data_IF_270338520377
#
_entry.id   IF_270338520377
#
_cell.length_a   1.000
_cell.length_b   1.000
_cell.length_c   1.000
_cell.angle_alpha   90.00
_cell.angle_beta   90.00
_cell.angle_gamma   90.00
#
_symmetry.space_group_name_H-M   'P 1'
#
loop_
_entity.id
_entity.type
_entity.pdbx_description
1 polymer ?
#
# COMPACT_ATOMS: atom_id res chain seq x y z
N UNK A 1 6.39 10.22 -19.80
CA UNK A 1 4.80 10.31 -19.04
C UNK A 1 5.58 10.25 -17.79
N UNK A 2 4.52 9.83 -17.05
CA UNK A 2 4.47 9.81 -15.45
C UNK A 2 3.77 9.29 -14.81
N UNK A 3 3.60 8.59 -13.40
CA UNK A 3 3.32 8.17 -12.74
C UNK A 3 1.80 8.62 -12.12
N UNK A 4 0.23 8.58 -12.30
CA UNK A 4 -0.57 9.62 -11.14
C UNK A 4 -0.51 8.69 -9.72
N UNK A 5 -0.78 9.63 -8.93
CA UNK A 5 -1.20 9.83 -7.89
C UNK A 5 -2.79 10.59 -7.01
N UNK A 6 -3.33 9.80 -6.61
CA UNK A 6 -3.91 10.68 -5.46
C UNK A 6 -4.43 10.07 -4.30
N UNK A 7 -5.10 11.01 -3.75
CA UNK A 7 -5.36 11.15 -2.29
C UNK A 7 -6.51 11.82 -2.04
N UNK A 8 -7.62 11.07 -0.95
CA UNK A 8 -9.19 11.90 -0.96
C UNK A 8 -9.45 11.54 0.75
N UNK A 9 -9.63 12.50 1.72
CA UNK A 9 -10.12 12.44 3.09
C UNK A 9 -11.37 12.85 3.34
N UNK A 10 -12.08 12.54 3.95
CA UNK A 10 -14.22 12.72 3.86
C UNK A 10 -14.16 13.32 5.22
N UNK A 11 -13.77 14.41 5.11
CA UNK A 11 -14.52 14.90 6.47
C UNK A 11 -15.89 15.17 6.91
N UNK A 12 -16.82 14.47 6.16
CA UNK A 12 -18.08 15.09 6.23
C UNK A 12 -18.33 13.29 6.32
N UNK A 13 -18.89 13.08 7.58
CA UNK A 13 -19.31 11.24 7.84
C UNK A 13 -20.14 11.31 6.96
N UNK A 14 -21.28 11.80 6.07
CA UNK A 14 -22.25 11.71 4.94
C UNK A 14 -21.65 10.96 3.58
N UNK A 15 -20.37 11.53 3.28
CA UNK A 15 -19.95 11.33 2.55
C UNK A 15 -19.16 9.48 2.51
N UNK A 16 -18.45 9.15 3.37
CA UNK A 16 -18.26 8.35 3.86
C UNK A 16 -18.37 6.84 3.14
N UNK A 17 -19.93 6.34 2.63
CA UNK A 17 -20.09 5.79 2.26
C UNK A 17 -19.63 5.66 0.31
N UNK A 18 -19.39 7.01 0.11
CA UNK A 18 -19.14 7.49 -1.72
C UNK A 18 -17.61 7.41 -1.62
N UNK A 19 -16.64 6.91 -0.44
CA UNK A 19 -15.24 6.85 -0.84
C UNK A 19 -14.94 6.26 -1.84
N UNK A 20 -15.27 5.25 -1.67
CA UNK A 20 -14.91 4.23 -3.45
C UNK A 20 -15.39 4.94 -4.54
N UNK A 21 -16.05 5.27 -4.52
CA UNK A 21 -16.71 6.16 -5.77
C UNK A 21 -15.93 7.30 -6.34
N UNK A 22 -15.71 8.34 -4.99
CA UNK A 22 -15.24 9.11 -5.60
C UNK A 22 -13.23 9.12 -5.82
N UNK A 23 -12.74 8.25 -5.44
CA UNK A 23 -11.33 7.61 -5.37
C UNK A 23 -11.47 6.79 -6.66
N UNK A 24 -12.59 6.14 -7.11
CA UNK A 24 -12.45 5.56 -8.72
C UNK A 24 -12.52 6.18 -9.37
N UNK A 25 -13.14 7.38 -9.69
CA UNK A 25 -13.34 8.38 -10.30
C UNK A 25 -11.66 9.04 -10.63
N UNK A 26 -11.26 9.33 -9.58
CA UNK A 26 -10.05 9.94 -9.65
C UNK A 26 -8.76 8.95 -10.41
N UNK A 27 -9.10 7.54 -9.69
CA UNK A 27 -8.13 7.07 -10.18
C UNK A 27 -8.11 6.66 -12.42
N UNK A 28 -9.15 6.64 -12.53
CA UNK A 28 -9.74 6.25 -13.88
C UNK A 28 -9.40 7.96 -14.72
N UNK A 29 -9.52 8.86 -14.18
CA UNK A 29 -9.01 10.42 -14.72
C UNK A 29 -7.26 10.20 -14.82
N UNK A 30 -6.48 9.09 -14.01
CA UNK A 30 -5.21 9.21 -13.96
C UNK A 30 -4.98 8.34 -14.60
N UNK A 31 -5.84 7.48 -15.63
CA UNK A 31 -5.14 6.51 -16.52
C UNK A 31 -4.29 6.80 -17.31
N UNK A 32 -4.78 8.06 -17.94
CA UNK A 32 -3.43 8.16 -19.41
C UNK A 32 -1.89 8.66 -18.42
N UNK A 33 -1.81 8.89 -17.36
CA UNK A 33 -0.39 9.12 -16.45
C UNK A 33 -0.10 7.59 -16.09
N UNK A 34 -0.60 6.32 -16.41
CA UNK A 34 -0.23 5.09 -15.58
C UNK A 34 -0.90 4.27 -15.93
N UNK A 35 -0.98 3.59 -17.78
CA UNK A 35 -1.84 2.75 -17.70
C UNK A 35 -1.20 1.05 -17.57
N UNK A 36 -0.27 0.80 -16.44
CA UNK A 36 0.54 -0.21 -16.68
C UNK A 36 -0.12 -1.28 -15.23
N UNK A 37 -0.44 -0.22 -14.30
CA UNK A 37 -1.15 -0.92 -12.92
C UNK A 37 -1.42 0.26 -11.97
N UNK A 38 -2.13 -0.44 -11.56
CA UNK A 38 -2.62 0.66 -10.39
C UNK A 38 -3.37 -0.18 -9.43
N UNK A 39 -3.65 0.72 -8.09
CA UNK A 39 -3.68 0.09 -6.77
C UNK A 39 -4.03 1.00 -5.90
N UNK A 40 -4.61 0.83 -4.46
CA UNK A 40 -5.20 1.50 -3.70
C UNK A 40 -5.08 1.32 -2.39
N UNK A 41 -5.14 1.95 -1.18
CA UNK A 41 -5.49 1.78 -0.05
C UNK A 41 -6.95 2.50 0.34
N UNK A 42 -7.50 1.77 1.45
CA UNK A 42 -8.72 2.23 1.67
C UNK A 42 -8.34 1.97 3.47
N UNK A 43 -9.11 3.21 3.80
CA UNK A 43 -8.90 3.25 5.62
C UNK A 43 -10.45 2.98 6.38
N UNK A 44 -10.73 2.06 6.71
CA UNK A 44 -11.80 1.78 7.51
C UNK A 44 -11.44 2.61 8.87
N UNK A 45 -12.86 2.14 9.70
CA UNK A 45 -13.22 1.79 11.21
C UNK A 45 -12.15 1.18 11.91
N UNK A 46 -11.33 1.22 12.62
CA UNK A 46 -10.35 0.62 13.01
C UNK A 46 -10.95 -0.56 13.75
N UNK A 47 -10.80 -2.01 14.04
CA UNK A 47 -10.91 -3.14 14.63
C UNK A 47 -9.85 -3.80 15.88
N UNK A 48 -10.71 -3.19 17.07
CA UNK A 48 -10.01 -2.88 18.55
C UNK A 48 -8.99 -4.39 19.02
N UNK A 49 -9.84 -5.42 18.19
CA UNK A 49 -9.34 -7.02 18.28
C UNK A 49 -8.54 -7.82 17.31
N UNK A 50 -9.00 -7.24 15.92
CA UNK A 50 -8.41 -7.88 15.41
C UNK A 50 -7.71 -7.36 13.96
N UNK A 51 -6.51 -7.29 13.34
CA UNK A 51 -6.05 -7.22 12.68
C UNK A 51 -6.45 -8.13 11.01
N UNK A 52 -6.37 -7.07 9.93
CA UNK A 52 -6.38 -7.19 8.82
C UNK A 52 -5.16 -7.11 7.76
N UNK A 53 -4.96 -7.90 6.90
CA UNK A 53 -3.85 -8.33 6.70
C UNK A 53 -4.51 -8.72 5.22
N UNK A 54 -4.24 -7.75 3.87
CA UNK A 54 -3.96 -7.91 2.62
C UNK A 54 -3.77 -8.62 1.91
N UNK A 55 -3.89 -10.14 1.42
CA UNK A 55 -2.97 -10.92 0.74
C UNK A 55 -3.52 -11.25 -0.71
N UNK A 56 -2.46 -11.14 -1.08
CA UNK A 56 -2.48 -11.34 -3.02
C UNK A 56 -2.40 -12.94 -2.92
N UNK A 57 -3.27 -13.75 -3.50
CA UNK A 57 -3.14 -15.48 -3.63
C UNK A 57 -3.01 -15.70 -5.30
N UNK A 58 -2.62 -14.79 -5.89
CA UNK A 58 -2.10 -14.89 -7.32
C UNK A 58 -2.92 -15.22 -8.06
N UNK A 59 -2.42 -16.71 -8.46
CA UNK A 59 -3.51 -17.86 -9.23
C UNK A 59 -3.67 -18.98 -8.66
N UNK A 60 -3.49 -18.86 -7.27
CA UNK A 60 -4.23 -20.05 -6.25
C UNK A 60 -5.36 -20.08 -6.17
N UNK A 61 -5.72 -21.17 -6.27
CA UNK A 61 -7.32 -21.36 -6.01
C UNK A 61 -7.68 -20.86 -4.86
N UNK A 62 -8.84 -19.81 -4.20
CA UNK A 62 -9.06 -19.43 -2.97
C UNK A 62 -9.56 -20.31 -1.54
N UNK A 63 -9.98 -21.51 -2.31
CA UNK A 63 -10.67 -22.54 -1.29
C UNK A 63 -9.30 -23.30 -0.84
N UNK A 64 -8.02 -23.54 -1.87
CA UNK A 64 -7.02 -24.21 -1.70
C UNK A 64 -6.26 -23.54 -0.40
N UNK A 65 -6.35 -21.76 -0.96
CA UNK A 65 -5.89 -20.95 0.45
C UNK A 65 -6.31 -21.02 1.74
N UNK A 66 -8.09 -20.97 1.62
CA UNK A 66 -8.74 -21.03 2.52
C UNK A 66 -8.30 -22.16 3.95
N UNK A 67 -8.54 -23.50 3.17
CA UNK A 67 -7.90 -24.57 3.20
C UNK A 67 -6.83 -25.22 4.04
N UNK A 68 -5.71 -23.95 3.64
CA UNK A 68 -4.48 -24.36 3.93
C UNK A 68 -4.25 -23.53 5.38
N UNK A 69 -4.66 -21.85 4.90
CA UNK A 69 -4.57 -21.01 6.28
C UNK A 69 -5.38 -21.17 7.35
N UNK A 70 -6.54 -21.97 7.22
CA UNK A 70 -7.13 -22.68 8.49
C UNK A 70 -6.83 -23.83 9.27
N UNK A 71 -5.65 -24.46 8.98
CA UNK A 71 -4.56 -25.04 9.56
C UNK A 71 -3.75 -24.63 10.40
N UNK A 72 -3.45 -23.34 10.44
CA UNK A 72 -2.43 -22.60 10.97
C UNK A 72 -3.17 -21.45 12.17
N UNK A 73 -4.17 -20.96 11.44
CA UNK A 73 -5.18 -19.63 11.61
C UNK A 73 -5.95 -19.52 12.01
N UNK A 74 -6.78 -19.18 12.92
CA UNK A 74 -8.42 -18.94 12.96
C UNK A 74 -8.50 -17.51 12.54
N UNK A 75 -8.84 -17.64 11.56
CA UNK A 75 -8.92 -16.51 10.85
C UNK A 75 -10.21 -16.15 9.63
N UNK A 76 -11.28 -14.88 9.40
CA UNK A 76 -12.17 -14.64 8.69
C UNK A 76 -11.42 -13.91 7.99
N UNK A 77 -12.37 -14.79 6.75
CA UNK A 77 -11.38 -13.96 5.07
C UNK A 77 -12.44 -14.09 4.22
N UNK A 78 -12.28 -12.94 3.59
CA UNK A 78 -13.10 -11.77 2.86
C UNK A 78 -12.13 -11.97 1.28
N UNK A 79 -12.40 -12.74 0.19
CA UNK A 79 -12.18 -12.84 -0.77
C UNK A 79 -13.08 -11.48 -1.58
N UNK A 80 -11.63 -10.86 -2.99
CA UNK A 80 -12.12 -9.95 -3.63
C UNK A 80 -10.88 -10.03 -4.85
N UNK A 81 -11.54 -10.83 -5.61
CA UNK A 81 -10.77 -11.23 -6.80
C UNK A 81 -9.58 -11.67 -6.89
N UNK A 82 -8.10 -12.12 -6.67
CA UNK A 82 -7.38 -12.17 -6.73
C UNK A 82 -6.56 -11.97 -4.98
N UNK A 83 -7.46 -11.17 -4.43
CA UNK A 83 -6.94 -11.13 -3.02
C UNK A 83 -7.53 -11.32 -1.86
N UNK A 84 -7.16 -11.65 -0.70
CA UNK A 84 -8.50 -11.89 0.45
C UNK A 84 -7.74 -10.80 1.89
N UNK A 85 -8.75 -10.15 1.94
CA UNK A 85 -8.68 -9.64 3.47
C UNK A 85 -8.76 -10.49 4.40
N UNK A 86 -7.68 -10.55 5.02
CA UNK A 86 -7.92 -12.26 6.10
C UNK A 86 -8.01 -11.04 7.64
N UNK A 87 -9.13 -11.37 8.58
CA UNK A 87 -9.18 -10.64 9.58
C UNK A 87 -8.80 -11.81 10.58
N UNK A 88 -7.54 -11.54 11.96
CA UNK A 88 -7.66 -12.12 13.22
C UNK A 88 -6.78 -11.74 13.77
N UNK A 89 -7.21 -12.28 14.92
CA UNK A 89 -6.42 -12.03 16.53
C UNK A 89 -4.87 -11.93 16.51
N UNK A 90 -4.40 -12.56 15.68
CA UNK A 90 -2.96 -13.08 15.42
C UNK A 90 -2.36 -11.72 15.49
N UNK A 91 -1.08 -11.54 16.06
CA UNK A 91 -0.49 -10.23 15.78
C UNK A 91 0.77 -10.34 14.33
N UNK A 92 0.89 -8.57 13.95
CA UNK A 92 2.01 -8.95 12.50
C UNK A 92 3.20 -9.56 12.88
N UNK A 93 3.94 -9.74 13.53
CA UNK A 93 5.30 -10.76 13.73
C UNK A 93 4.99 -12.17 13.54
N UNK A 94 3.96 -12.91 14.23
CA UNK A 94 3.37 -14.00 14.33
C UNK A 94 2.96 -13.92 12.82
N UNK A 95 2.19 -13.13 12.25
CA UNK A 95 1.72 -13.63 10.70
C UNK A 95 2.67 -13.38 9.49
N UNK A 96 3.34 -12.87 9.87
CA UNK A 96 4.78 -12.93 8.86
C UNK A 96 5.13 -14.21 9.28
N UNK A 97 5.97 -14.38 10.29
CA UNK A 97 6.69 -15.60 10.67
C UNK A 97 5.65 -17.13 9.65
N UNK A 98 4.30 -16.81 10.05
CA UNK A 98 3.67 -18.02 9.17
C UNK A 98 3.68 -18.08 8.21
N UNK A 99 2.97 -16.77 7.32
CA UNK A 99 3.46 -16.43 5.81
C UNK A 99 4.52 -17.16 5.20
N UNK A 100 5.56 -16.56 6.08
CA UNK A 100 6.87 -16.79 5.14
C UNK A 100 7.40 -18.56 5.31
N UNK A 101 6.91 -19.08 6.64
CA UNK A 101 7.22 -20.61 6.86
C UNK A 101 5.97 -21.35 5.80
N UNK A 102 5.30 -21.29 5.91
CA UNK A 102 3.90 -21.73 4.98
C UNK A 102 3.27 -21.44 3.81
N UNK A 103 3.57 -19.98 3.63
CA UNK A 103 2.59 -19.81 2.00
C UNK A 103 4.01 -18.79 1.59
N UNK A 104 4.59 -19.56 0.70
CA UNK A 104 5.26 -18.94 -0.52
C UNK A 104 5.03 -18.28 -1.88
N UNK A 105 3.40 -19.07 -1.83
CA UNK A 105 3.13 -18.94 -3.43
C UNK A 105 1.95 -17.74 -3.14
N UNK A 106 1.98 -16.71 -2.02
CA UNK A 106 1.34 -15.57 -1.96
C UNK A 106 1.75 -14.57 -1.40
N UNK A 107 1.85 -12.90 -1.14
CA UNK A 107 2.29 -12.18 -1.08
C UNK A 107 1.38 -10.97 -0.43
N UNK A 108 2.03 -11.04 0.82
CA UNK A 108 1.29 -9.95 2.23
C UNK A 108 1.79 -8.19 1.00
N UNK A 109 0.51 -7.60 0.89
CA UNK A 109 -0.12 -6.54 0.22
C UNK A 109 0.44 -5.17 1.39
N UNK A 110 -0.02 -5.54 2.24
CA UNK A 110 -0.37 -4.71 3.76
C UNK A 110 -0.87 -5.45 4.69
N UNK A 111 -1.22 -4.34 6.22
CA UNK A 111 -1.35 -5.05 7.26
C UNK A 111 -1.97 -4.07 8.48
N UNK A 112 -3.10 -4.12 9.36
CA UNK A 112 -2.94 -2.88 10.08
C UNK A 112 -4.48 -3.36 10.56
N UNK A 113 -5.12 -2.28 11.42
CA UNK A 113 -6.49 -2.38 12.25
C UNK A 113 -7.68 -1.65 11.53
N UNK A 114 -6.96 -1.19 10.51
CA UNK A 114 -7.77 0.68 9.42
C UNK A 114 -7.56 0.19 8.07
N UNK A 115 -6.58 -0.62 7.98
CA UNK A 115 -6.41 -0.03 6.33
C UNK A 115 -6.75 -1.97 5.12
N UNK A 116 -6.85 -1.56 3.76
CA UNK A 116 -7.44 -2.56 3.22
C UNK A 116 -6.25 -1.92 2.16
N UNK A 117 -5.77 -3.18 0.96
CA UNK A 117 -5.17 -2.48 -0.13
C UNK A 117 -5.05 -3.11 -0.80
N UNK A 118 -5.29 -2.75 -2.32
CA UNK A 118 -5.19 -3.69 -3.64
C UNK A 118 -4.60 -3.37 -4.57
N UNK A 119 -4.30 -3.94 -5.15
CA UNK A 119 -3.27 -3.47 -6.36
C UNK A 119 -3.19 -4.71 -7.39
N UNK A 120 -3.11 -3.84 -8.44
CA UNK A 120 -3.34 -5.11 -9.72
C UNK A 120 -2.37 -4.29 -11.02
N UNK A 121 -1.29 -5.64 -12.08
CA UNK A 121 -1.75 -5.58 -13.51
C UNK A 121 -2.54 -4.59 -14.29
N UNK A 122 -2.68 -3.64 -14.99
CA UNK A 122 -3.29 -3.49 -15.90
C UNK A 122 -3.96 -2.47 -15.93
N UNK A 123 -4.99 -1.74 -16.77
CA UNK A 123 -5.18 -0.30 -16.52
C UNK A 123 -6.33 0.02 -15.67
N UNK A 124 -6.38 1.09 -14.91
CA UNK A 124 -6.87 1.99 -13.52
C UNK A 124 -8.62 1.32 -14.16
N UNK A 125 -9.24 1.25 -14.74
CA UNK A 125 -10.48 1.57 -14.79
C UNK A 125 -10.56 0.03 -14.85
N UNK A 126 -9.95 -1.09 -15.48
CA UNK A 126 -10.19 -2.24 -15.15
C UNK A 126 -9.66 -2.62 -13.78
N UNK A 127 -8.65 -1.75 -12.77
CA UNK A 127 -8.77 -2.40 -11.91
C UNK A 127 -9.39 -1.65 -10.73
N UNK A 128 -10.13 -1.13 -10.73
CA UNK A 128 -11.23 -0.28 -10.00
C UNK A 128 -12.44 -1.52 -10.18
N UNK A 129 -12.88 -1.78 -11.69
CA UNK A 129 -13.87 -2.42 -11.70
C UNK A 129 -13.63 -3.80 -11.02
N UNK A 130 -12.48 -4.63 -11.59
CA UNK A 130 -11.82 -6.13 -10.75
C UNK A 130 -11.97 -5.96 -9.07
N UNK A 131 -11.63 -5.24 -8.38
CA UNK A 131 -12.08 -4.65 -6.83
C UNK A 131 -12.96 -4.30 -6.60
N UNK A 132 -13.83 -3.70 -7.58
CA UNK A 132 -15.19 -3.11 -7.08
C UNK A 132 -15.06 -1.84 -6.65
N UNK A 133 -14.26 -1.21 -6.64
CA UNK A 133 -14.09 -0.35 -5.82
C UNK A 133 -14.74 0.96 -5.65
N UNK A 134 -16.12 1.04 -6.32
CA UNK A 134 -17.62 2.00 -6.00
C UNK A 134 -17.48 1.65 -4.54
N UNK A 135 -17.69 0.10 -4.13
CA UNK A 135 -18.96 -0.17 -3.13
C UNK A 135 -17.96 0.27 -1.82
N UNK A 136 -16.66 0.57 -1.98
CA UNK A 136 -15.74 0.98 -1.05
C UNK A 136 -16.01 2.33 0.10
N UNK A 137 -16.42 1.82 1.25
CA UNK A 137 -16.73 3.13 2.07
C UNK A 137 -15.50 3.50 3.38
N UNK A 138 -15.75 4.48 3.83
CA UNK A 138 -13.74 4.68 4.66
C UNK A 138 -13.78 6.00 5.05
N UNK A 139 -13.09 6.66 6.10
CA UNK A 139 -12.35 8.07 6.26
C UNK A 139 -11.76 8.65 5.05
N UNK A 140 -10.91 8.06 4.55
CA UNK A 140 -9.65 8.85 3.89
C UNK A 140 -9.18 7.02 2.93
N UNK A 141 -8.32 7.36 1.86
CA UNK A 141 -7.69 6.66 0.87
C UNK A 141 -6.68 7.51 -0.31
N UNK A 142 -6.22 6.13 -0.53
CA UNK A 142 -4.83 6.89 -1.56
C UNK A 142 -4.72 5.99 -2.59
N UNK A 143 -4.62 6.44 -3.55
CA UNK A 143 -4.57 5.43 -5.02
C UNK A 143 -3.22 6.13 -5.69
N UNK A 144 -2.96 4.76 -6.80
CA UNK A 144 -1.42 5.40 -7.80
C UNK A 144 -1.85 4.59 -8.98
N UNK A 145 -1.35 5.05 -9.94
CA UNK A 145 -1.60 4.59 -11.35
C UNK A 145 0.50 4.91 -12.04
N UNK A 146 -0.03 3.38 -12.06
CA UNK A 146 1.90 3.41 -12.34
C UNK A 146 2.39 3.48 -14.09
N UNK A 147 3.16 4.05 -14.40
CA UNK A 147 3.70 3.73 -15.38
C UNK A 147 5.34 3.49 -15.88
N UNK A 148 5.33 1.85 -15.86
CA UNK A 148 6.93 1.34 -15.39
C UNK A 148 7.71 1.69 -16.47
N UNK A 149 8.86 2.20 -16.33
CA UNK A 149 9.98 2.95 -17.20
C UNK A 149 11.06 1.65 -17.13
N UNK A 150 11.42 1.29 -15.87
CA UNK A 150 12.83 0.55 -15.81
C UNK A 150 12.76 -1.20 -15.34
N UNK A 151 11.40 -1.32 -14.75
CA UNK A 151 11.01 -2.20 -13.55
C UNK A 151 9.67 -3.34 -14.55
N UNK A 152 9.98 -4.18 -13.67
CA UNK A 152 9.04 -5.36 -14.68
C UNK A 152 7.66 -4.65 -13.92
N UNK A 153 6.90 -5.03 -15.02
CA UNK A 153 5.08 -5.02 -14.44
C UNK A 153 4.71 -6.14 -14.10
N UNK A 154 4.47 -5.94 -12.58
CA UNK A 154 4.22 -7.19 -11.89
C UNK A 154 3.50 -6.65 -10.82
N UNK A 155 2.36 -7.46 -9.90
CA UNK A 155 1.36 -7.20 -8.82
C UNK A 155 2.12 -6.90 -7.67
N UNK A 156 3.29 -7.51 -7.37
CA UNK A 156 4.33 -7.20 -6.43
C UNK A 156 5.18 -5.63 -6.40
N UNK A 157 5.40 -5.51 -7.63
CA UNK A 157 5.80 -4.03 -7.97
C UNK A 157 5.10 -3.06 -8.29
N UNK A 158 3.71 -3.02 -8.24
CA UNK A 158 2.64 -1.82 -8.11
C UNK A 158 2.58 -1.23 -6.50
N UNK A 159 2.04 -0.35 -6.63
CA UNK A 159 1.43 0.45 -5.25
C UNK A 159 -0.09 0.37 -5.05
N UNK A 160 0.15 0.96 -3.78
CA UNK A 160 0.56 0.87 -2.65
C UNK A 160 1.70 0.08 -1.79
N UNK A 161 2.89 0.91 -1.59
CA UNK A 161 3.62 -0.39 -0.72
C UNK A 161 3.09 -0.07 0.69
N UNK A 162 3.27 -0.97 1.48
CA UNK A 162 3.08 -0.90 3.22
C UNK A 162 4.34 -1.77 3.75
N UNK A 163 4.86 -1.35 4.47
CA UNK A 163 5.66 -1.90 5.84
C UNK A 163 5.78 -1.79 7.12
N UNK A 164 4.69 -1.06 7.11
CA UNK A 164 4.40 -0.88 9.08
C UNK A 164 2.52 -1.13 8.84
N UNK A 165 2.04 -1.44 10.23
CA UNK A 165 1.08 -1.30 10.94
C UNK A 165 0.22 0.14 10.37
N UNK A 166 -0.73 -0.07 9.39
CA UNK A 166 -1.97 0.83 8.96
C UNK A 166 -1.03 2.00 8.40
N UNK A 167 0.09 1.85 7.63
CA UNK A 167 1.04 2.45 7.12
C UNK A 167 0.87 2.15 5.18
N UNK A 168 1.43 2.88 4.63
CA UNK A 168 1.64 2.82 2.88
C UNK A 168 2.36 3.85 2.64
N UNK A 169 2.42 3.87 1.07
CA UNK A 169 3.17 4.86 0.64
C UNK A 169 2.71 4.92 -0.81
N UNK A 170 2.58 5.99 -1.71
CA UNK A 170 2.53 6.08 -3.16
C UNK A 170 3.57 7.22 -2.92
N UNK A 171 4.34 6.54 -4.85
CA UNK A 171 5.17 7.65 -4.83
C UNK A 171 5.18 8.10 -6.51
N UNK A 172 5.70 9.23 -6.81
CA UNK A 172 5.70 9.87 -8.16
C UNK A 172 6.99 10.42 -8.28
N UNK A 173 8.34 9.61 -9.05
CA UNK A 173 9.67 10.28 -8.69
C UNK A 173 10.05 9.17 -8.93
N UNK A 174 11.84 9.07 -8.75
CA UNK A 174 13.11 8.20 -8.13
C UNK A 174 13.44 8.68 -7.48
N UNK A 175 14.31 7.47 -6.71
CA UNK A 175 15.18 7.45 -5.44
C UNK A 175 16.65 7.61 -6.15
N UNK A 176 17.67 8.15 -5.68
CA UNK A 176 18.73 7.65 -6.10
C UNK A 176 19.46 6.74 -5.47
N UNK A 177 19.73 7.30 -3.93
CA UNK A 177 20.55 5.99 -2.86
C UNK A 177 19.53 5.20 -2.33
N UNK A 178 18.42 4.70 -3.16
CA UNK A 178 17.49 3.55 -2.16
C UNK A 178 18.56 2.26 -2.51
N UNK A 179 19.17 2.00 -3.15
CA UNK A 179 20.35 1.24 -2.63
C UNK A 179 21.08 1.06 -1.75
N UNK A 180 21.95 2.23 -0.84
CA UNK A 180 22.01 2.31 0.13
C UNK A 180 21.24 2.55 1.22
N UNK A 181 20.44 2.97 1.21
CA UNK A 181 19.22 2.97 2.10
C UNK A 181 18.26 1.45 2.37
N UNK A 182 18.58 1.06 1.30
CA UNK A 182 18.15 -0.64 1.56
C UNK A 182 18.60 -1.38 2.11
N UNK A 183 20.11 -1.46 1.95
CA UNK A 183 21.55 -2.21 3.20
C UNK A 183 21.32 -1.60 3.95
N UNK A 184 21.61 -0.51 4.32
CA UNK A 184 20.98 0.55 5.74
C UNK A 184 19.50 -0.22 6.71
N UNK A 185 18.58 -0.19 6.01
CA UNK A 185 17.72 -0.89 6.42
C UNK A 185 17.43 -2.33 6.66
N UNK A 186 18.03 -2.98 5.88
CA UNK A 186 18.06 -4.73 6.05
C UNK A 186 18.82 -4.91 7.20
N UNK A 187 19.92 -3.82 7.58
CA UNK A 187 20.48 -4.28 9.07
C UNK A 187 20.10 -3.77 10.73
N UNK A 188 19.04 -3.00 10.07
CA UNK A 188 17.59 -2.90 11.34
C UNK A 188 16.37 -3.70 11.53
N UNK A 189 16.63 -4.69 10.39
CA UNK A 189 15.51 -6.11 10.15
C UNK A 189 14.33 -5.35 9.43
N UNK A 190 14.47 -4.20 8.32
CA UNK A 190 13.58 -4.21 7.27
C UNK A 190 13.50 -5.41 6.57
N UNK A 191 12.88 -6.04 5.90
CA UNK A 191 12.71 -6.78 5.05
C UNK A 191 12.29 -6.29 3.70
N UNK A 192 12.58 -6.62 1.94
CA UNK A 192 12.29 -5.96 1.26
C UNK A 192 11.38 -6.95 0.22
N UNK A 193 10.38 -6.97 -0.44
CA UNK A 193 10.25 -8.15 -1.59
C UNK A 193 10.53 -7.44 -2.75
N UNK A 194 10.36 -6.65 -3.21
CA UNK A 194 11.07 -5.68 -4.33
C UNK A 194 12.30 -5.31 -4.70
N UNK A 195 12.39 -4.75 -5.62
CA UNK A 195 13.63 -4.07 -6.23
C UNK A 195 12.94 -2.24 -6.32
N UNK A 196 12.13 -2.16 -6.08
CA UNK A 196 11.39 -0.26 -6.32
C UNK A 196 11.61 -0.17 -5.32
N UNK A 197 12.20 1.08 -5.32
CA UNK A 197 13.07 2.49 -4.95
C UNK A 197 11.81 2.95 -3.96
N UNK A 198 10.15 2.69 -4.08
CA UNK A 198 9.09 3.07 -3.16
C UNK A 198 9.07 2.22 -1.93
N UNK A 199 9.25 1.32 -2.11
CA UNK A 199 9.44 -0.01 -0.85
C UNK A 199 10.44 0.65 -0.30
N UNK A 200 11.37 1.14 -0.47
CA UNK A 200 12.69 1.64 0.23
C UNK A 200 12.31 2.74 1.26
N UNK A 201 11.52 3.79 0.19
CA UNK A 201 11.05 4.75 1.03
C UNK A 201 9.87 4.27 2.10
N UNK A 202 9.28 3.68 1.84
CA UNK A 202 8.01 2.87 3.16
C UNK A 202 8.59 2.67 3.83
N UNK A 203 9.41 1.38 3.78
CA UNK A 203 10.89 1.14 5.12
C UNK A 203 11.33 1.87 5.62
N UNK A 204 11.67 3.25 5.38
CA UNK A 204 12.26 4.05 5.89
C UNK A 204 11.46 5.05 6.52
N UNK A 205 9.93 5.33 6.16
CA UNK A 205 9.23 5.64 6.86
C UNK A 205 8.96 4.68 8.34
N UNK A 206 8.52 3.53 7.93
CA UNK A 206 7.94 2.56 8.66
C UNK A 206 9.13 2.27 10.07
N UNK A 207 10.19 2.59 9.61
CA UNK A 207 10.90 2.08 10.59
C UNK A 207 10.94 3.16 11.66
N UNK A 208 11.25 4.49 11.05
CA UNK A 208 11.07 6.03 11.66
C UNK A 208 9.88 6.03 12.77
N UNK A 209 9.08 5.84 12.34
CA UNK A 209 7.84 5.74 12.96
C UNK A 209 7.71 4.86 13.91
N UNK A 210 8.35 3.47 14.00
CA UNK A 210 8.33 2.06 14.74
C UNK A 210 9.46 3.06 15.99
N UNK A 211 10.37 3.69 15.70
CA UNK A 211 11.31 4.00 16.40
C UNK A 211 10.85 5.60 17.06
N UNK A 212 9.43 5.48 17.69
CA UNK A 212 9.00 6.53 17.95
C UNK A 212 8.91 8.17 17.33
N UNK A 213 9.29 8.28 16.61
CA UNK A 213 9.21 9.63 15.48
C UNK A 213 7.86 9.79 15.33
N UNK A 214 7.33 11.17 15.69
CA UNK A 214 5.95 10.95 14.49
C UNK A 214 5.60 11.28 13.06
N UNK A 215 4.75 11.36 12.64
CA UNK A 215 4.57 11.64 11.16
C UNK A 215 5.49 12.69 10.69
N UNK A 216 4.93 13.63 11.08
CA UNK A 216 5.92 15.01 10.46
C UNK A 216 7.36 14.68 10.80
N UNK A 217 7.74 14.44 11.95
CA UNK A 217 9.46 14.51 12.00
C UNK A 217 9.98 13.40 10.82
N UNK A 218 9.24 12.71 11.02
CA UNK A 218 10.39 11.47 9.83
C UNK A 218 9.76 12.09 8.50
N UNK A 219 9.08 12.77 7.97
CA UNK A 219 8.55 13.29 6.78
C UNK A 219 9.55 14.80 6.47
N UNK A 220 10.09 15.04 7.60
CA UNK A 220 10.97 16.05 7.72
C UNK A 220 12.67 15.47 7.59
N UNK A 221 12.74 14.23 8.39
CA UNK A 221 13.61 13.37 7.90
C UNK A 221 14.04 12.90 5.97
N UNK A 222 12.75 12.70 6.01
CA UNK A 222 13.13 11.85 4.87
C UNK A 222 13.77 12.95 3.89
N UNK A 223 12.87 15.02 3.88
CA UNK A 223 13.89 15.58 2.95
C UNK A 223 15.64 15.55 3.35
N UNK A 224 15.82 15.17 4.16
CA UNK A 224 17.26 15.07 4.36
C UNK A 224 17.92 13.53 3.70
N UNK A 225 17.59 12.80 3.99
CA UNK A 225 17.89 11.05 4.01
C UNK A 225 17.48 10.46 2.48
N UNK A 226 16.51 11.18 2.10
CA UNK A 226 16.03 10.28 0.69
C UNK A 226 16.96 11.80 -0.23
N UNK A 227 17.20 10.79 -1.04
CA UNK A 227 18.04 11.88 -2.43
C UNK A 227 17.37 11.46 -4.19
N UNK A 228 16.93 12.68 -4.18
CA UNK A 228 15.86 12.15 -5.65
C UNK A 228 15.20 13.16 -6.10
N UNK A 229 14.29 12.64 -7.01
CA UNK A 229 12.97 13.91 -6.78
C UNK A 229 11.80 13.16 -6.66
N UNK A 230 10.82 13.51 -5.66
CA UNK A 230 10.03 12.89 -5.61
C UNK A 230 8.61 13.79 -5.37
N UNK A 231 7.45 13.06 -5.10
CA UNK A 231 6.09 13.65 -4.29
C UNK A 231 5.57 12.44 -3.84
N UNK A 232 5.22 11.85 -2.64
CA UNK A 232 5.05 11.43 -1.45
C UNK A 232 3.68 11.31 -1.51
N UNK A 233 2.20 10.24 -1.32
CA UNK A 233 1.73 10.43 -0.16
C UNK A 233 1.40 9.19 0.43
N UNK A 234 2.40 9.53 1.83
CA UNK A 234 1.98 8.33 2.56
C UNK A 234 0.62 8.58 3.76
N UNK A 235 -0.06 7.26 3.60
CA UNK A 235 -1.12 7.00 4.42
C UNK A 235 -1.17 6.28 5.88
N UNK A 236 -1.65 6.94 6.61
CA UNK A 236 -1.50 6.22 8.44
C UNK A 236 -3.01 6.04 8.53
N UNK A 237 -3.43 5.52 9.88
CA UNK A 237 -4.79 5.20 10.35
C UNK A 237 -5.42 6.71 10.65
N UNK A 238 -4.73 8.03 10.58
CA UNK A 238 -5.39 9.01 11.09
C UNK A 238 -5.64 10.19 9.76
N UNK A 239 -4.70 9.31 8.60
CA UNK A 239 -5.43 10.10 7.44
C UNK A 239 -3.74 10.05 6.67
N UNK A 240 -4.06 10.97 5.90
CA UNK A 240 -2.56 10.96 4.59
C UNK A 240 -2.03 12.22 4.77
N UNK A 241 -0.68 12.44 4.25
CA UNK A 241 0.64 13.56 4.34
C UNK A 241 1.02 13.60 3.10
N UNK A 242 1.20 14.80 2.05
CA UNK A 242 2.01 14.89 1.28
C UNK A 242 3.21 15.90 1.39
N UNK A 243 4.16 14.90 0.84
CA UNK A 243 5.57 15.78 0.94
C UNK A 243 6.14 15.85 -0.38
N UNK A 244 6.99 16.80 -0.92
CA UNK A 244 7.42 17.02 -1.98
C UNK A 244 9.08 16.89 -1.18
N UNK A 245 9.67 16.96 -2.37
CA UNK A 245 11.09 17.49 -3.00
C UNK A 245 11.16 18.92 -2.83
N UNK A 246 12.52 19.14 -2.57
CA UNK A 246 12.90 20.35 -2.62
C UNK A 246 13.04 21.27 -3.76
N UNK A 247 13.12 20.14 -5.19
CA UNK A 247 13.10 20.84 -6.10
C UNK A 247 11.55 21.16 -7.02
N UNK A 248 10.56 19.81 -5.81
CA UNK A 248 9.52 20.08 -6.30
C UNK A 248 8.73 19.90 -8.14
N UNK A 249 9.87 19.16 -8.74
CA UNK A 249 9.58 18.96 -10.32
C UNK A 249 8.21 18.01 -10.54
N UNK A 250 8.18 17.33 -9.47
CA UNK A 250 6.79 16.22 -9.32
C UNK A 250 5.26 17.24 -9.04
N UNK A 251 4.50 17.50 -9.42
CA UNK A 251 3.38 17.97 -8.98
C UNK A 251 2.48 17.85 -7.98
N UNK A 252 2.22 18.07 -7.19
CA UNK A 252 1.06 17.94 -6.61
C UNK A 252 -0.15 18.90 -6.11
N UNK A 253 -1.20 19.16 -6.48
CA UNK A 253 -2.44 19.99 -6.31
C UNK A 253 -3.79 19.23 -6.11
#
# INVERSE_FOLDING_TARGET
MMCGIVGIYLKNEKLKDSLGLLLSKMLINMSSRGPDSAGFAIYKKEEKEKFKYSICINKLNFKNFEDRINKHIDAELKKNSDHVILKTSIKPNAMLATLKDHFHDVSLVGYGKSIEIFKQVGDPSEVVKKFKLDDYSGSHAIGHTRMATESAITTDGSHPYSTGEDECLVHNGSLSNHNNLRRKLKKNGVNFDSENDTEVAAGYISNNLSNKKNLKETLKDSLKDLDGFYTFITGTKDGFAVLRDEIACKPAV
#
